data_IF_432677780991
#
_entry.id   IF_432677780991
#
_cell.length_a   1.000
_cell.length_b   1.000
_cell.length_c   1.000
_cell.angle_alpha   90.00
_cell.angle_beta   90.00
_cell.angle_gamma   90.00
#
_symmetry.space_group_name_H-M   'P 1'
#
loop_
_entity.id
_entity.type
_entity.pdbx_description
1 polymer ?
#
# COMPACT_ATOMS: atom_id res chain seq x y z
N UNK A 1 26.28 7.86 50.82
CA UNK A 1 26.36 8.71 49.00
C UNK A 1 24.61 9.18 49.49
N UNK A 2 24.28 10.88 49.30
CA UNK A 2 23.65 10.85 49.50
C UNK A 2 22.94 11.23 47.69
N UNK A 3 22.12 11.07 46.87
CA UNK A 3 21.86 11.38 45.93
C UNK A 3 21.29 12.40 45.20
N UNK A 4 21.92 13.34 44.68
CA UNK A 4 21.69 14.62 44.01
C UNK A 4 20.40 14.25 43.94
N UNK A 5 19.09 15.61 44.01
CA UNK A 5 18.04 15.44 43.41
C UNK A 5 17.45 15.64 41.58
N UNK A 6 18.72 16.18 41.64
CA UNK A 6 18.77 16.63 40.08
C UNK A 6 19.18 15.04 39.37
N UNK A 7 20.14 14.27 40.07
CA UNK A 7 20.70 12.58 39.45
C UNK A 7 18.24 12.57 39.05
N UNK A 8 17.79 11.95 40.36
CA UNK A 8 16.25 11.68 39.82
C UNK A 8 16.01 12.59 39.07
N UNK A 9 15.69 13.78 38.56
CA UNK A 9 14.87 14.21 38.08
C UNK A 9 15.73 13.59 36.44
N UNK A 10 16.91 13.81 35.85
CA UNK A 10 17.03 13.09 35.11
C UNK A 10 16.78 11.74 34.73
N UNK A 11 17.32 10.93 35.73
CA UNK A 11 16.61 9.42 35.39
C UNK A 11 15.15 8.77 34.78
N UNK A 12 13.96 10.55 35.59
CA UNK A 12 13.29 9.73 34.64
C UNK A 12 12.62 10.73 34.41
N UNK A 13 13.28 12.12 33.66
CA UNK A 13 13.39 11.83 31.93
C UNK A 13 13.98 10.93 30.87
N UNK A 14 15.10 10.22 31.23
CA UNK A 14 15.54 9.19 30.43
C UNK A 14 14.46 7.75 30.54
N UNK A 15 14.20 7.50 31.96
CA UNK A 15 12.91 6.56 31.30
C UNK A 15 11.82 6.87 30.58
N UNK A 16 11.02 8.09 31.05
CA UNK A 16 10.05 8.41 30.21
C UNK A 16 10.51 8.60 28.39
N UNK A 17 11.52 8.75 28.41
CA UNK A 17 12.32 8.90 27.03
C UNK A 17 12.12 7.42 26.16
N UNK A 18 12.58 6.39 27.17
CA UNK A 18 12.85 5.26 26.81
C UNK A 18 11.28 4.51 26.86
N UNK A 19 10.55 4.88 27.45
CA UNK A 19 9.37 4.13 27.53
C UNK A 19 8.29 5.01 26.12
N UNK A 20 8.56 5.92 25.55
CA UNK A 20 7.79 6.95 24.44
C UNK A 20 8.94 6.38 23.36
N UNK A 21 9.90 6.21 23.36
CA UNK A 21 10.39 5.47 22.06
C UNK A 21 10.58 3.79 21.64
N UNK A 22 9.76 3.37 22.75
CA UNK A 22 9.51 1.93 22.81
C UNK A 22 8.42 1.53 22.17
N UNK A 23 7.23 2.64 22.46
CA UNK A 23 5.58 2.80 22.05
C UNK A 23 5.67 3.28 19.98
N UNK A 24 6.82 4.23 20.23
CA UNK A 24 7.02 4.23 18.62
C UNK A 24 7.74 3.58 17.92
N UNK A 25 8.70 2.32 18.21
CA UNK A 25 8.96 1.58 17.65
C UNK A 25 7.91 0.70 17.08
N UNK A 26 7.54 0.42 18.27
CA UNK A 26 5.69 -0.85 18.12
C UNK A 26 5.16 -0.83 17.37
N UNK A 27 5.13 0.96 17.35
CA UNK A 27 3.88 1.69 16.68
C UNK A 27 4.37 1.23 14.55
N UNK A 28 5.57 1.53 14.90
CA UNK A 28 6.62 1.10 13.99
C UNK A 28 6.70 0.20 12.79
N UNK A 29 6.55 -0.87 13.93
CA UNK A 29 6.61 -2.41 13.92
C UNK A 29 4.88 -2.66 13.01
N UNK A 30 4.09 -2.06 13.83
CA UNK A 30 2.66 -2.58 13.53
C UNK A 30 2.76 -2.04 12.22
N UNK A 31 2.63 -0.96 11.51
CA UNK A 31 2.75 -0.55 10.55
C UNK A 31 3.11 -1.15 9.24
N UNK A 32 4.69 -1.31 9.67
CA UNK A 32 5.50 -2.35 8.58
C UNK A 32 4.35 -3.80 8.56
N UNK A 33 3.31 -4.27 9.88
CA UNK A 33 3.01 -5.42 8.82
C UNK A 33 1.87 -5.27 8.20
N UNK A 34 0.93 -4.40 8.59
CA UNK A 34 -0.22 -3.65 7.96
C UNK A 34 0.48 -3.57 6.43
N UNK A 35 2.12 -2.83 5.80
CA UNK A 35 1.98 -2.78 4.73
C UNK A 35 2.28 -4.26 4.39
N UNK A 36 3.21 -4.92 4.62
CA UNK A 36 3.66 -6.19 4.21
C UNK A 36 2.39 -7.02 3.91
N UNK A 37 1.13 -7.08 4.69
CA UNK A 37 0.09 -7.52 4.18
C UNK A 37 -0.81 -7.37 3.07
N UNK A 38 -0.34 -5.98 2.60
CA UNK A 38 -1.02 -5.75 1.42
C UNK A 38 -0.58 -6.36 0.64
N UNK A 39 0.85 -6.56 0.14
CA UNK A 39 1.77 -7.05 -0.71
C UNK A 39 1.31 -8.55 -0.83
N UNK A 40 1.05 -9.46 -1.88
CA UNK A 40 1.15 -10.31 -2.30
C UNK A 40 1.91 -11.40 -2.00
N UNK A 41 3.18 -10.95 -2.62
CA UNK A 41 4.56 -11.43 -2.30
C UNK A 41 5.16 -11.79 -1.06
N UNK A 42 4.75 -10.98 0.16
CA UNK A 42 5.52 -11.13 1.52
C UNK A 42 4.14 -11.50 2.01
N UNK A 43 3.09 -11.09 1.85
CA UNK A 43 1.87 -11.08 3.31
C UNK A 43 1.88 -12.20 4.00
N UNK A 44 2.36 -13.25 3.69
CA UNK A 44 2.28 -14.64 4.28
C UNK A 44 3.62 -14.39 5.30
N UNK A 45 5.12 -14.05 4.76
CA UNK A 45 6.37 -13.93 5.69
C UNK A 45 6.59 -13.35 6.28
N UNK A 46 5.81 -14.10 8.09
CA UNK A 46 5.72 -12.98 8.70
C UNK A 46 7.30 -12.61 9.39
N UNK A 47 8.43 -13.34 8.82
CA UNK A 47 9.91 -12.55 8.88
C UNK A 47 10.58 -11.93 8.08
N UNK A 48 9.76 -11.33 7.00
CA UNK A 48 9.98 -10.35 6.03
C UNK A 48 10.85 -9.32 6.32
N UNK A 49 12.09 -9.55 6.39
CA UNK A 49 12.95 -7.85 6.41
C UNK A 49 11.97 -6.86 5.99
N UNK A 50 12.70 -5.50 6.74
CA UNK A 50 12.23 -3.72 6.46
C UNK A 50 12.30 -3.47 5.00
N UNK A 51 13.51 -3.82 5.03
CA UNK A 51 14.01 -3.28 3.77
C UNK A 51 13.03 -3.99 2.50
N UNK A 52 13.27 -5.41 2.52
CA UNK A 52 12.52 -6.71 2.07
C UNK A 52 11.27 -6.18 1.88
N UNK A 53 10.10 -5.59 2.98
CA UNK A 53 8.71 -5.02 2.35
C UNK A 53 8.80 -3.94 1.97
N UNK A 54 9.84 -2.86 2.27
CA UNK A 54 9.64 -1.02 1.27
C UNK A 54 10.34 -1.77 -0.05
N UNK A 55 11.09 -2.46 -0.88
CA UNK A 55 11.33 -2.70 -2.21
C UNK A 55 9.83 -3.05 -2.76
N UNK A 56 9.83 -4.23 -2.49
CA UNK A 56 8.39 -5.14 -2.95
C UNK A 56 7.15 -4.17 -2.71
N UNK A 57 6.92 -3.15 -1.71
CA UNK A 57 5.67 -2.38 -1.98
C UNK A 57 5.77 -1.36 -3.13
N UNK A 58 6.89 -0.73 -3.18
CA UNK A 58 7.42 -0.12 -4.22
C UNK A 58 7.37 -0.35 -5.67
N UNK A 59 8.11 -1.99 -6.02
CA UNK A 59 7.37 -2.69 -7.14
C UNK A 59 6.14 -3.12 -7.54
N UNK A 60 5.21 -3.16 -6.16
CA UNK A 60 3.92 -3.75 -6.12
C UNK A 60 2.88 -2.72 -6.70
N UNK A 61 2.99 -1.49 -6.21
CA UNK A 61 2.49 -0.19 -6.47
C UNK A 61 2.51 0.20 -8.16
N UNK A 62 4.03 0.24 -8.48
CA UNK A 62 4.76 0.31 -9.74
C UNK A 62 3.59 -1.00 -10.93
N UNK A 63 3.39 -1.90 -10.32
CA UNK A 63 2.79 -3.10 -11.20
C UNK A 63 1.31 -2.88 -11.35
N UNK A 64 0.74 -2.39 -9.84
CA UNK A 64 -1.20 -1.78 -10.06
C UNK A 64 -0.88 -0.64 -10.91
N UNK A 65 -0.39 0.38 -11.00
CA UNK A 65 -0.71 1.62 -11.69
C UNK A 65 -0.47 1.00 -13.09
N UNK A 66 0.53 0.30 -13.41
CA UNK A 66 0.67 -0.49 -15.18
C UNK A 66 -0.61 -1.18 -15.37
N UNK A 67 -0.91 -2.04 -14.02
CA UNK A 67 -2.54 -2.72 -14.72
C UNK A 67 -3.59 -2.10 -14.95
N UNK A 68 -3.49 -1.17 -13.93
CA UNK A 68 -4.42 0.07 -13.81
C UNK A 68 -4.55 0.69 -15.09
N UNK A 69 -3.81 1.30 -15.79
CA UNK A 69 -3.29 1.58 -17.25
C UNK A 69 -3.70 0.93 -17.88
N UNK A 70 -3.11 -0.20 -18.36
CA UNK A 70 -3.58 -1.09 -19.19
C UNK A 70 -5.11 -1.74 -19.34
N UNK A 71 -5.79 -1.86 -17.85
CA UNK A 71 -7.23 -2.29 -17.89
C UNK A 71 -8.02 -1.03 -18.44
N UNK A 72 -7.62 0.67 -18.03
CA UNK A 72 -8.40 1.40 -19.04
C UNK A 72 -8.52 1.45 -20.39
N UNK A 73 -7.16 1.49 -21.17
CA UNK A 73 -7.24 0.74 -22.17
C UNK A 73 -7.93 0.22 -22.81
N UNK A 74 -7.75 -1.18 -22.30
CA UNK A 74 -8.64 -2.15 -22.78
C UNK A 74 -10.81 -2.09 -22.67
N UNK A 75 -10.62 -1.19 -21.39
CA UNK A 75 -12.14 -0.30 -21.09
C UNK A 75 -12.34 0.38 -22.87
N UNK A 76 -11.96 1.09 -22.82
CA UNK A 76 -12.31 2.11 -23.73
C UNK A 76 -12.19 1.71 -25.35
N UNK A 77 -11.07 0.45 -25.22
CA UNK A 77 -11.38 -0.32 -26.65
C UNK A 77 -12.42 -1.09 -26.96
N UNK A 78 -12.64 -1.57 -25.53
CA UNK A 78 -14.06 -2.43 -25.82
C UNK A 78 -15.13 -1.42 -25.87
N UNK A 79 -14.91 -0.06 -25.00
CA UNK A 79 -16.41 1.07 -25.23
C UNK A 79 -16.56 0.87 -26.65
N UNK A 80 -15.69 1.49 -27.33
CA UNK A 80 -15.48 1.89 -28.84
C UNK A 80 -15.49 0.81 -29.89
N UNK A 81 -15.45 -0.37 -29.45
CA UNK A 81 -15.92 -1.81 -30.30
C UNK A 81 -17.87 -1.73 -30.12
N UNK A 82 -18.18 -1.89 -28.97
CA UNK A 82 -19.19 -1.81 -28.37
C UNK A 82 -20.33 -0.76 -29.37
N UNK A 83 -19.83 0.65 -29.53
CA UNK A 83 -20.57 1.26 -29.73
C UNK A 83 -20.73 1.13 -31.44
N UNK A 84 -19.52 0.63 -32.01
CA UNK A 84 -19.28 0.19 -33.60
C UNK A 84 -20.18 -0.62 -33.72
N UNK A 85 -20.38 -1.69 -33.21
CA UNK A 85 -21.50 -3.19 -33.31
C UNK A 85 -22.78 -2.56 -32.73
N UNK A 86 -22.79 -2.16 -31.86
CA UNK A 86 -24.78 -1.36 -31.93
C UNK A 86 -25.10 -0.08 -33.32
N UNK A 87 -24.23 0.49 -33.71
CA UNK A 87 -24.16 1.08 -35.09
C UNK A 87 -24.45 0.60 -36.09
N UNK A 88 -23.97 -0.24 -36.60
CA UNK A 88 -24.10 -1.64 -37.75
C UNK A 88 -24.99 -2.09 -37.38
N UNK A 89 -25.60 -2.59 -35.89
CA UNK A 89 -26.76 -3.29 -35.80
C UNK A 89 -27.86 -2.21 -36.25
N UNK A 90 -27.65 -0.97 -35.53
CA UNK A 90 -29.10 -0.05 -36.00
C UNK A 90 -29.10 -0.51 -37.73
N UNK A 91 -28.15 0.19 -38.43
CA UNK A 91 -27.96 0.58 -39.71
C UNK A 91 -28.98 -1.11 -40.90
N UNK A 92 -28.49 -2.05 -39.98
CA UNK A 92 -28.56 -3.30 -40.84
C UNK A 92 -30.50 -3.50 -40.45
N UNK A 93 -30.33 -3.07 -38.91
CA UNK A 93 -32.03 -3.34 -38.84
C UNK A 93 -33.21 -1.98 -39.79
N UNK A 94 -32.13 -0.99 -40.10
CA UNK A 94 -33.37 0.31 -40.87
C UNK A 94 -33.47 -0.28 -41.85
N UNK A 95 -31.95 -1.01 -43.17
CA UNK A 95 -32.10 -1.48 -44.29
C UNK A 95 -32.74 -2.67 -45.02
N UNK A 96 -33.48 -3.43 -43.35
CA UNK A 96 -34.27 -4.42 -43.86
C UNK A 96 -35.64 -4.43 -43.21
N UNK A 97 -35.69 -2.88 -43.23
CA UNK A 97 -37.31 -2.73 -42.88
C UNK A 97 -37.56 -1.61 -44.65
#
# INVERSE_FOLDING_TARGET
RMCSQGDSEENDKRRTHNVLERQRRNELKLSFFALRDQIPEVANNEKAPKVVILKKATEYVLSIQSDEHRLIAEKEQLRRRREQLKHKLEQLRNCCA
#
